data_IF_542141760092
#
_entry.id   IF_542141760092
#
_cell.length_a   1.000
_cell.length_b   1.000
_cell.length_c   1.000
_cell.angle_alpha   90.00
_cell.angle_beta   90.00
_cell.angle_gamma   90.00
#
_symmetry.space_group_name_H-M   'P 1'
#
loop_
_entity.id
_entity.type
_entity.pdbx_description
1 polymer ?
#
# COMPACT_ATOMS: atom_id res chain seq x y z
N UNK A 1 28.19 21.57 44.78
CA UNK A 1 28.48 21.47 43.14
C UNK A 1 27.28 21.03 42.87
N UNK A 2 26.24 22.04 41.47
CA UNK A 2 25.33 21.63 41.53
C UNK A 2 25.58 20.32 40.11
N UNK A 3 24.47 18.96 40.22
CA UNK A 3 24.32 18.33 39.23
C UNK A 3 23.28 18.41 38.09
N UNK A 4 24.01 18.76 37.09
CA UNK A 4 23.26 19.57 35.72
C UNK A 4 22.87 18.28 34.73
N UNK A 5 21.81 17.95 35.26
CA UNK A 5 20.98 16.78 34.45
C UNK A 5 20.99 17.30 32.51
N UNK A 6 21.50 17.11 32.07
CA UNK A 6 21.32 17.38 30.31
C UNK A 6 20.12 17.43 30.26
N UNK A 7 19.85 18.49 29.93
CA UNK A 7 18.58 19.51 29.30
C UNK A 7 18.89 18.70 28.18
N UNK A 8 17.86 17.90 27.84
CA UNK A 8 17.07 17.83 25.85
C UNK A 8 17.08 18.61 25.23
N UNK A 9 18.43 19.18 24.55
CA UNK A 9 18.31 20.20 23.42
C UNK A 9 16.40 20.12 22.66
N UNK A 10 16.11 21.25 22.75
CA UNK A 10 14.76 21.10 21.80
C UNK A 10 15.34 21.76 20.74
N UNK A 11 16.22 20.33 19.89
CA UNK A 11 16.20 20.35 18.74
C UNK A 11 16.55 18.78 17.97
N UNK A 12 15.43 18.35 18.77
CA UNK A 12 14.90 17.00 18.13
C UNK A 12 14.10 17.24 16.82
N UNK A 13 14.75 16.85 15.79
CA UNK A 13 14.07 17.33 14.33
C UNK A 13 13.13 16.69 14.49
N UNK A 14 11.99 17.26 13.84
CA UNK A 14 11.02 17.52 13.50
C UNK A 14 10.34 16.64 12.54
N UNK A 15 11.76 16.21 11.80
CA UNK A 15 11.84 15.94 10.80
C UNK A 15 11.56 13.68 10.71
N UNK A 16 11.60 13.44 11.51
CA UNK A 16 11.65 12.15 11.70
C UNK A 16 9.98 11.53 12.30
N UNK A 17 8.91 12.26 11.83
CA UNK A 17 7.96 11.55 11.40
C UNK A 17 7.17 10.45 11.04
N UNK A 18 6.98 9.06 11.83
CA UNK A 18 6.90 7.98 11.92
C UNK A 18 6.20 7.74 10.38
N UNK A 19 6.33 7.80 9.17
CA UNK A 19 5.32 6.81 8.29
C UNK A 19 4.48 5.68 8.55
N UNK A 20 3.24 5.34 8.55
CA UNK A 20 2.59 4.49 8.85
C UNK A 20 3.11 3.98 7.37
N UNK A 21 3.44 1.98 7.81
CA UNK A 21 3.58 1.68 6.56
C UNK A 21 2.53 0.20 6.96
N UNK A 22 1.49 0.36 5.83
CA UNK A 22 0.35 -0.28 5.86
C UNK A 22 0.60 -1.57 4.78
N UNK A 23 0.99 -2.61 5.34
CA UNK A 23 1.34 -3.72 4.71
C UNK A 23 -0.17 -4.76 4.65
N UNK A 24 -0.07 -5.76 3.30
CA UNK A 24 -1.11 -6.37 2.44
C UNK A 24 -2.34 -6.37 3.42
N UNK A 25 -2.31 -7.16 5.07
CA UNK A 25 -2.99 -7.51 5.64
C UNK A 25 -3.43 -6.28 6.69
N UNK A 26 -3.29 -5.30 6.46
CA UNK A 26 -3.36 -4.07 7.20
C UNK A 26 -4.29 -3.10 6.17
N UNK A 27 -4.14 -3.16 5.11
CA UNK A 27 -4.88 -2.42 3.65
C UNK A 27 -6.24 -3.35 3.58
N UNK A 28 -6.35 -4.47 3.78
CA UNK A 28 -7.79 -5.45 3.69
C UNK A 28 -7.84 -5.14 4.93
N UNK A 29 -7.24 -5.08 5.69
CA UNK A 29 -8.77 -5.01 7.25
C UNK A 29 -9.01 -3.84 7.22
N UNK A 30 -8.26 -2.30 7.23
CA UNK A 30 -9.36 -1.07 6.89
C UNK A 30 -10.12 -0.53 5.91
N UNK A 31 -9.88 -1.88 4.92
CA UNK A 31 -11.04 -2.11 3.63
C UNK A 31 -12.27 -2.86 4.19
N UNK A 32 -12.33 -3.43 5.33
CA UNK A 32 -13.85 -4.03 6.24
C UNK A 32 -13.31 -5.45 5.28
N UNK A 33 -12.50 -6.19 4.63
CA UNK A 33 -12.75 -6.94 3.87
C UNK A 33 -11.80 -8.09 3.87
N UNK A 34 -10.39 -8.28 5.02
CA UNK A 34 -9.81 -8.90 5.57
C UNK A 34 -10.06 -9.49 7.23
N UNK A 35 -9.73 -10.09 7.54
CA UNK A 35 -9.61 -10.22 9.39
C UNK A 35 -8.69 -11.58 9.43
N UNK A 36 -8.46 -11.70 11.02
CA UNK A 36 -7.57 -12.12 11.14
C UNK A 36 -7.83 -13.48 11.99
N UNK A 37 -7.29 -14.85 11.64
CA UNK A 37 -7.99 -15.57 12.71
C UNK A 37 -6.70 -16.92 12.85
N UNK A 38 -6.57 -17.31 13.54
CA UNK A 38 -5.40 -17.72 14.16
C UNK A 38 -3.71 -17.57 13.47
N UNK A 39 -3.79 -16.08 13.55
CA UNK A 39 -2.37 -15.67 13.28
C UNK A 39 -2.20 -15.57 11.80
N UNK A 40 -3.00 -15.99 10.88
CA UNK A 40 -3.30 -15.97 9.71
C UNK A 40 -4.67 -14.48 9.15
N UNK A 41 -4.06 -13.92 8.27
CA UNK A 41 -5.05 -12.83 7.43
C UNK A 41 -5.72 -14.02 6.40
N UNK A 42 -7.17 -13.85 6.80
CA UNK A 42 -8.24 -14.54 5.55
C UNK A 42 -9.01 -13.26 4.74
N UNK A 43 -9.11 -13.16 3.69
CA UNK A 43 -9.83 -12.68 3.39
C UNK A 43 -10.79 -12.98 2.71
N UNK A 44 -11.93 -12.10 2.44
CA UNK A 44 -13.73 -12.53 1.95
C UNK A 44 -13.90 -12.58 0.54
N UNK A 45 -14.59 -14.49 0.20
CA UNK A 45 -14.11 -15.21 -0.91
C UNK A 45 -14.61 -13.86 -1.99
N UNK A 46 -15.37 -13.03 -2.26
CA UNK A 46 -16.30 -12.09 -3.02
C UNK A 46 -15.45 -10.77 -3.14
N UNK A 47 -13.42 -10.85 -2.16
CA UNK A 47 -13.01 -9.68 -2.21
C UNK A 47 -12.34 -9.99 -3.63
N UNK A 48 -12.29 -9.00 -4.83
CA UNK A 48 -11.81 -8.89 -5.81
C UNK A 48 -10.61 -8.83 -5.77
N UNK A 49 -9.81 -8.85 -4.49
CA UNK A 49 -8.62 -8.59 -4.16
C UNK A 49 -7.83 -10.14 -3.14
N UNK A 50 -6.57 -10.53 -3.87
CA UNK A 50 -6.35 -11.57 -2.39
C UNK A 50 -4.89 -11.04 -2.43
N UNK A 51 -4.47 -12.02 -0.79
CA UNK A 51 -3.33 -11.83 -0.58
C UNK A 51 -2.45 -12.87 -0.78
N UNK A 52 -1.29 -12.18 -1.46
CA UNK A 52 -0.18 -13.16 -1.59
C UNK A 52 0.61 -13.42 -0.54
N UNK A 53 0.71 -14.22 -0.13
CA UNK A 53 1.74 -15.16 0.94
C UNK A 53 2.90 -15.24 0.20
N UNK A 54 3.82 -14.54 1.01
CA UNK A 54 5.42 -14.86 0.46
C UNK A 54 6.05 -15.73 1.68
N UNK A 55 7.50 -16.01 1.37
CA UNK A 55 8.75 -17.15 1.93
C UNK A 55 8.07 -16.71 3.23
N UNK A 56 8.03 -18.52 3.71
CA UNK A 56 8.10 -18.82 5.48
C UNK A 56 9.17 -17.70 6.26
N UNK A 57 8.64 -16.89 7.06
CA UNK A 57 9.84 -16.31 7.81
C UNK A 57 10.60 -17.10 8.58
N UNK A 58 11.85 -16.78 9.06
CA UNK A 58 12.72 -17.55 9.57
C UNK A 58 11.99 -18.01 10.97
N UNK A 59 11.05 -17.45 11.70
CA UNK A 59 10.13 -18.09 12.52
C UNK A 59 9.21 -18.92 11.82
N UNK A 60 8.92 -19.67 10.74
CA UNK A 60 8.32 -20.53 10.34
C UNK A 60 6.75 -19.89 9.82
N UNK A 61 6.42 -19.02 9.59
CA UNK A 61 4.91 -17.93 9.45
C UNK A 61 5.04 -17.56 8.09
N UNK A 62 4.10 -17.94 7.20
CA UNK A 62 3.76 -17.19 6.05
C UNK A 62 3.46 -15.78 6.61
N UNK A 63 4.20 -14.72 5.89
CA UNK A 63 3.90 -13.14 5.64
C UNK A 63 3.00 -12.86 4.44
N UNK A 64 1.83 -12.22 5.18
CA UNK A 64 1.38 -11.59 3.63
C UNK A 64 2.77 -10.50 3.07
N UNK A 65 2.68 -10.57 1.36
CA UNK A 65 4.14 -9.84 1.43
C UNK A 65 3.30 -8.58 0.15
N UNK A 66 1.90 -9.03 -0.09
CA UNK A 66 1.12 -8.14 -1.39
C UNK A 66 -0.29 -8.38 -0.89
N UNK A 67 -1.03 -7.98 -1.90
CA UNK A 67 -2.37 -7.61 -1.97
C UNK A 67 -2.20 -7.54 -3.64
N UNK A 68 -2.91 -8.65 -4.55
CA UNK A 68 -2.93 -8.94 -5.64
C UNK A 68 -4.32 -8.96 -6.01
N UNK A 69 -4.44 -8.14 -7.12
CA UNK A 69 -6.14 -7.71 -7.81
C UNK A 69 -6.29 -9.06 -8.47
N UNK A 70 -7.26 -9.99 -8.67
CA UNK A 70 -7.77 -10.88 -9.34
C UNK A 70 -8.29 -10.45 -10.99
N UNK A 71 -8.75 -9.30 -11.09
CA UNK A 71 -9.63 -8.68 -12.72
C UNK A 71 -9.28 -7.44 -12.53
N UNK A 72 -9.69 -6.83 -13.68
CA UNK A 72 -9.63 -5.59 -13.92
C UNK A 72 -10.63 -5.29 -13.55
N UNK A 73 -10.58 -3.98 -13.41
CA UNK A 73 -11.86 -3.44 -12.56
C UNK A 73 -12.07 -3.67 -10.78
N UNK A 74 -11.40 -4.10 -10.32
CA UNK A 74 -11.16 -4.68 -8.91
C UNK A 74 -10.81 -3.25 -7.76
N UNK A 75 -11.80 -2.81 -6.99
CA UNK A 75 -11.93 -1.87 -6.14
C UNK A 75 -12.00 -2.40 -5.14
N UNK A 76 -10.75 -1.31 -4.10
CA UNK A 76 -10.79 -1.28 -2.85
C UNK A 76 -11.06 -0.11 -1.98
N UNK A 77 -11.72 0.23 -1.24
CA UNK A 77 -11.51 1.41 -0.79
C UNK A 77 -11.58 1.56 1.16
N UNK A 78 -10.33 2.06 1.55
CA UNK A 78 -10.17 2.55 2.83
C UNK A 78 -10.07 4.09 3.35
N UNK A 79 -10.47 4.30 4.83
CA UNK A 79 -9.56 5.29 5.64
C UNK A 79 -8.36 5.13 6.17
N UNK A 80 -7.51 5.83 6.20
CA UNK A 80 -6.35 6.34 6.70
C UNK A 80 -5.96 7.63 7.25
N UNK A 81 -5.17 7.64 7.83
CA UNK A 81 -4.52 8.95 8.32
C UNK A 81 -3.06 9.01 7.57
N UNK A 82 -3.29 10.11 7.48
CA UNK A 82 -2.19 10.52 6.04
C UNK A 82 -1.63 11.90 6.33
N UNK A 83 -0.18 11.73 6.05
CA UNK A 83 0.71 13.46 6.76
C UNK A 83 1.05 14.00 5.34
N UNK A 84 0.67 14.21 4.80
CA UNK A 84 1.05 15.24 3.68
C UNK A 84 1.82 14.32 2.16
N UNK A 85 1.73 12.87 2.32
CA UNK A 85 2.08 11.87 1.09
C UNK A 85 1.89 10.69 1.52
N UNK A 86 1.80 10.27 0.21
CA UNK A 86 1.56 8.83 -0.28
C UNK A 86 2.44 7.92 -0.94
N UNK A 87 3.08 6.89 -0.32
CA UNK A 87 3.96 6.03 -0.74
C UNK A 87 3.08 4.80 -1.30
N UNK A 88 3.68 4.39 -2.05
CA UNK A 88 3.16 3.16 -2.55
C UNK A 88 4.32 2.24 -3.67
N UNK A 89 4.41 1.05 -2.81
CA UNK A 89 5.51 0.06 -3.43
C UNK A 89 4.48 -0.94 -4.28
N UNK A 90 4.91 -1.15 -5.50
CA UNK A 90 4.17 -2.20 -6.35
C UNK A 90 5.43 -2.60 -7.24
N UNK A 91 4.59 -3.54 -7.87
CA UNK A 91 5.37 -4.70 -8.72
C UNK A 91 4.85 -4.22 -10.19
N UNK A 92 6.22 -4.04 -11.34
CA UNK A 92 6.22 -4.05 -12.58
C UNK A 92 6.50 -5.35 -13.22
N UNK A 93 5.91 -5.42 -14.17
CA UNK A 93 5.99 -7.11 -14.86
C UNK A 93 5.71 -7.34 -16.22
N UNK A 94 6.48 -7.49 -17.55
CA UNK A 94 5.83 -7.56 -18.37
C UNK A 94 4.98 -8.24 -19.13
N UNK A 95 4.22 -9.59 -18.27
CA UNK A 95 3.47 -10.30 -18.79
C UNK A 95 2.12 -10.35 -17.69
N UNK A 96 2.11 -9.47 -16.78
CA UNK A 96 0.64 -10.00 -15.92
C UNK A 96 0.18 -8.77 -15.16
N UNK A 97 0.84 -7.66 -15.20
CA UNK A 97 -0.19 -6.70 -14.54
C UNK A 97 -0.33 -5.17 -15.52
N UNK A 98 -1.37 -5.04 -15.05
CA UNK A 98 -2.35 -3.96 -15.77
C UNK A 98 -1.72 -2.38 -15.01
N UNK A 99 -3.03 -1.80 -15.06
CA UNK A 99 -2.92 -0.57 -14.63
C UNK A 99 -3.12 -0.27 -13.07
N UNK A 100 -2.99 0.82 -12.54
CA UNK A 100 -4.04 1.40 -11.12
C UNK A 100 -4.09 2.37 -10.91
N UNK A 101 -5.57 3.38 -10.42
CA UNK A 101 -5.53 4.18 -10.67
C UNK A 101 -6.07 4.38 -9.10
N UNK A 102 -4.90 4.33 -8.06
CA UNK A 102 -5.29 5.51 -6.99
C UNK A 102 -5.95 6.84 -6.63
N UNK A 103 -6.95 7.37 -5.71
CA UNK A 103 -7.30 8.23 -5.79
C UNK A 103 -7.41 8.41 -4.23
N UNK A 104 -7.55 9.46 -3.93
CA UNK A 104 -7.10 10.15 -2.76
C UNK A 104 -7.71 11.44 -2.47
N UNK A 105 -8.58 11.51 -1.00
CA UNK A 105 -9.48 12.67 -0.80
C UNK A 105 -9.30 12.37 1.03
N UNK A 106 -8.46 13.87 1.11
CA UNK A 106 -8.32 14.77 2.36
C UNK A 106 -8.77 15.40 2.51
N UNK A 107 -8.94 16.37 3.53
CA UNK A 107 -9.61 17.81 3.97
C UNK A 107 -9.55 18.59 3.20
N UNK A 108 -7.76 18.53 2.74
CA UNK A 108 -7.28 20.04 2.21
C UNK A 108 -6.89 19.66 1.01
N UNK A 109 -6.39 18.54 0.72
CA UNK A 109 -6.13 18.35 -0.76
C UNK A 109 -6.60 16.57 -1.37
N UNK A 110 -7.62 16.51 -2.29
CA UNK A 110 -7.86 15.61 -3.15
C UNK A 110 -6.99 15.52 -4.29
N UNK A 111 -7.10 14.26 -5.08
CA UNK A 111 -6.37 13.49 -6.17
C UNK A 111 -6.17 12.61 -6.59
N UNK A 112 -5.48 11.90 -7.74
CA UNK A 112 -5.57 10.86 -8.33
C UNK A 112 -4.05 10.52 -8.88
N UNK A 113 -4.12 9.21 -9.59
CA UNK A 113 -2.64 9.15 -10.00
C UNK A 113 -2.81 7.44 -10.39
N UNK A 114 -2.35 7.11 -11.76
CA UNK A 114 -2.39 6.04 -12.68
C UNK A 114 -1.07 5.72 -12.09
N UNK A 115 -0.68 4.33 -11.58
CA UNK A 115 0.32 3.74 -11.38
C UNK A 115 0.55 2.50 -12.64
N UNK A 116 1.63 2.30 -13.85
CA UNK A 116 1.44 1.49 -14.67
C UNK A 116 2.28 0.13 -14.20
N UNK A 117 1.54 -0.99 -13.96
CA UNK A 117 2.22 -2.14 -13.69
C UNK A 117 2.90 -2.78 -14.69
N UNK A 118 3.00 -2.51 -15.84
CA UNK A 118 3.65 -2.69 -17.22
C UNK A 118 4.94 -2.13 -16.84
N UNK A 119 6.34 -3.29 -17.27
CA UNK A 119 7.79 -2.75 -18.00
C UNK A 119 7.98 -3.70 -18.89
N UNK A 120 8.54 -2.67 -20.07
CA UNK A 120 9.08 -3.86 -21.00
C UNK A 120 9.84 -4.88 -20.98
N UNK A 121 11.28 -4.46 -20.12
CA UNK A 121 12.22 -5.40 -19.76
C UNK A 121 12.43 -6.26 -18.84
N UNK A 122 11.26 -6.40 -17.62
CA UNK A 122 11.87 -6.80 -16.95
C UNK A 122 10.31 -7.81 -16.34
N UNK A 123 10.41 -9.04 -15.85
CA UNK A 123 9.61 -9.85 -15.31
C UNK A 123 8.85 -9.40 -14.04
N UNK A 124 9.45 -8.97 -13.14
CA UNK A 124 9.48 -8.55 -11.87
C UNK A 124 10.50 -7.40 -10.85
N UNK A 125 9.93 -6.15 -11.57
CA UNK A 125 10.68 -4.98 -11.12
C UNK A 125 10.03 -4.06 -9.79
N UNK A 126 10.34 -3.78 -8.31
CA UNK A 126 9.74 -3.36 -7.62
C UNK A 126 9.86 -1.78 -7.82
N UNK A 127 8.97 -0.78 -7.53
CA UNK A 127 8.78 0.67 -7.61
C UNK A 127 8.24 1.36 -6.14
N UNK A 128 9.11 2.28 -6.37
CA UNK A 128 8.25 3.21 -4.90
C UNK A 128 8.06 4.28 -5.42
N UNK A 129 6.88 4.72 -5.58
CA UNK A 129 6.08 5.82 -6.16
C UNK A 129 5.71 6.97 -4.75
N UNK A 130 6.10 8.02 -4.98
CA UNK A 130 5.94 9.19 -3.98
C UNK A 130 5.12 10.05 -4.19
N UNK A 131 3.35 10.37 -3.59
CA UNK A 131 2.41 10.94 -4.54
C UNK A 131 2.27 12.15 -3.03
N UNK A 132 2.46 13.21 -3.76
CA UNK A 132 2.23 14.57 -2.84
C UNK A 132 0.58 14.84 -2.45
N UNK A 133 0.02 14.68 -1.25
CA UNK A 133 -1.26 14.42 -0.81
C UNK A 133 -1.72 15.41 0.39
N UNK A 134 -2.94 15.29 0.48
CA UNK A 134 -3.40 16.00 2.02
C UNK A 134 -2.98 15.72 3.20
N UNK A 135 -3.19 16.57 4.45
CA UNK A 135 -3.47 15.75 5.59
C UNK A 135 -4.04 15.55 6.50
N UNK A 136 -4.69 14.30 7.36
CA UNK A 136 -5.52 14.20 8.03
C UNK A 136 -6.50 12.88 7.58
N UNK A 137 -7.47 12.80 8.07
CA UNK A 137 -8.40 11.71 7.80
C UNK A 137 -8.15 11.32 5.95
N UNK A 138 -8.01 11.00 5.27
CA UNK A 138 -8.47 10.82 4.04
C UNK A 138 -8.54 9.18 3.93
N UNK A 139 -9.45 9.68 2.45
CA UNK A 139 -10.55 8.73 1.76
C UNK A 139 -9.07 7.95 0.83
N UNK A 140 -8.87 6.74 1.15
CA UNK A 140 -8.06 6.49 -0.36
C UNK A 140 -8.56 5.13 -1.02
N UNK A 141 -8.72 4.94 -2.41
CA UNK A 141 -9.59 4.31 -3.41
C UNK A 141 -8.84 3.43 -4.36
N UNK A 142 -8.49 2.45 -4.10
CA UNK A 142 -7.79 1.47 -5.08
C UNK A 142 -8.62 0.96 -6.44
N UNK A 143 -7.84 1.33 -7.46
CA UNK A 143 -9.21 0.64 -8.62
C UNK A 143 -8.21 0.06 -9.81
N UNK A 144 -8.37 -1.40 -9.98
CA UNK A 144 -7.08 -1.76 -11.49
C UNK A 144 -7.91 -1.85 -12.67
N UNK A 145 -6.96 -0.87 -13.78
CA UNK A 145 -7.44 -0.70 -15.25
C UNK A 145 -7.11 -1.63 -15.77
N UNK A 146 -7.79 -1.83 -16.85
CA UNK A 146 -7.18 -2.80 -18.06
C UNK A 146 -5.83 -2.21 -18.31
N UNK A 147 -5.03 -3.47 -18.43
CA UNK A 147 -3.70 -2.98 -18.97
C UNK A 147 -4.02 -2.93 -20.89
N UNK A 148 -2.46 -2.67 -21.29
CA UNK A 148 -2.28 -2.41 -22.73
C UNK A 148 -3.00 -4.17 -23.69
N UNK A 149 -2.86 -5.05 -22.70
CA UNK A 149 -3.60 -6.24 -23.51
C UNK A 149 -4.47 -6.95 -22.40
N UNK A 150 -5.43 -7.51 -23.08
CA UNK A 150 -6.48 -7.92 -22.34
C UNK A 150 -6.24 -9.06 -21.26
N UNK A 151 -4.88 -9.80 -21.22
CA UNK A 151 -4.58 -10.65 -20.55
C UNK A 151 -3.74 -9.64 -18.99
N UNK A 152 -3.55 -8.47 -19.07
CA UNK A 152 -3.04 -7.93 -18.54
C UNK A 152 -3.75 -7.42 -17.52
N UNK A 153 -4.40 -7.84 -16.28
CA UNK A 153 -5.55 -7.49 -15.79
C UNK A 153 -5.22 -7.36 -14.31
N UNK A 154 -4.02 -8.11 -13.57
CA UNK A 154 -3.64 -7.72 -12.62
C UNK A 154 -2.80 -6.80 -11.59
N UNK A 155 -2.51 -5.99 -10.64
CA UNK A 155 -1.72 -5.21 -10.47
C UNK A 155 -1.34 -6.06 -8.89
N UNK A 156 0.23 -5.89 -8.65
CA UNK A 156 0.69 -6.12 -6.92
C UNK A 156 1.17 -4.92 -6.30
N UNK A 157 0.25 -4.59 -4.76
CA UNK A 157 0.99 -3.70 -4.59
C UNK A 157 1.84 -4.48 -3.04
N UNK A 158 2.47 -3.96 -2.70
CA UNK A 158 3.37 -4.81 -1.48
C UNK A 158 2.88 -3.95 0.14
N UNK A 159 3.14 -2.80 -0.24
CA UNK A 159 2.71 -1.58 0.79
C UNK A 159 2.27 -0.43 0.42
N UNK A 160 1.44 -0.08 1.34
CA UNK A 160 1.42 1.44 1.16
C UNK A 160 1.87 2.32 2.23
N UNK A 161 2.30 3.46 2.32
CA UNK A 161 3.52 4.69 3.15
C UNK A 161 2.17 5.67 3.33
N UNK A 162 2.09 6.42 4.49
CA UNK A 162 1.35 7.43 4.93
C UNK A 162 1.51 8.33 5.88
#
# INVERSE_FOLDING_TARGET
TPSSYPVLHQGVDQLAQSRLVLHAGAILRLAGVGHKTGGKVLVDPACPWQINVGERSSTGRFRPTAIVAKHPDAALQFSVEVRGSIGVRYMQSYEKFGRLKLSWKCPDLGGWKILDGWHQDHSSLPVNERIKAGSGLCKIQLLTLPGLEASRSSFKIEYISV
#
